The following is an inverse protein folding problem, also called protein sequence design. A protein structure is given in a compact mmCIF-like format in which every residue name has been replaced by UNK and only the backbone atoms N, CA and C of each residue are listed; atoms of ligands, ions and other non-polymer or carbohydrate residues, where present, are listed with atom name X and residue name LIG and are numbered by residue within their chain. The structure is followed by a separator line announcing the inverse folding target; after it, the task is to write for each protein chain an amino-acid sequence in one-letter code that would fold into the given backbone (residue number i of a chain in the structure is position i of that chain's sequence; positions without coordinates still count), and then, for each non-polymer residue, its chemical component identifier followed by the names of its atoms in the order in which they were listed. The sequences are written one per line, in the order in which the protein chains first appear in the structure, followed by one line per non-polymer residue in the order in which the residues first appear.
data_IF_363611545915
#
_entry.id   IF_363611545915
#
_cell.length_a   1.000
_cell.length_b   1.000
_cell.length_c   1.000
_cell.angle_alpha   90.00
_cell.angle_beta   90.00
_cell.angle_gamma   90.00
#
_symmetry.space_group_name_H-M   'P 1'
#
loop_
_entity.id
_entity.type
_entity.pdbx_description
1 polymer ?
#
# COMPACT_ATOMS: atom_id res chain seq x y z
N UNK A 1 -3.74 13.71 -0.02
CA UNK A 1 -4.84 12.67 0.41
C UNK A 1 -5.64 12.38 -0.97
N UNK A 2 -6.36 13.80 -1.44
CA UNK A 2 -7.25 13.93 -2.73
C UNK A 2 -5.99 14.34 -3.41
N UNK A 3 -4.83 14.88 -3.57
CA UNK A 3 -4.38 14.63 -4.50
C UNK A 3 -3.41 13.50 -5.54
N UNK A 4 -2.79 13.17 -4.27
CA UNK A 4 -2.23 12.10 -4.62
C UNK A 4 -2.97 10.90 -5.32
N UNK A 5 -4.70 11.01 -5.09
CA UNK A 5 -5.54 10.37 -5.32
C UNK A 5 -6.26 10.55 -7.00
N UNK A 6 -5.98 11.86 -6.80
CA UNK A 6 -6.36 12.27 -8.10
C UNK A 6 -5.39 12.07 -9.60
N UNK A 7 -3.90 12.05 -8.88
CA UNK A 7 -2.84 12.17 -9.68
C UNK A 7 -2.55 10.56 -9.87
N UNK A 8 -3.13 9.61 -9.09
CA UNK A 8 -3.31 8.49 -9.74
C UNK A 8 -5.02 8.00 -10.04
N UNK A 9 -5.23 8.42 -10.93
CA UNK A 9 -6.50 8.40 -11.14
C UNK A 9 -7.41 7.23 -10.04
N UNK A 10 -7.46 7.40 -9.06
CA UNK A 10 -8.18 6.62 -7.93
C UNK A 10 -7.81 5.71 -7.37
N UNK A 11 -6.52 5.12 -7.91
CA UNK A 11 -5.47 4.14 -7.43
C UNK A 11 -5.30 4.19 -6.30
N UNK A 12 -4.83 4.88 -5.76
CA UNK A 12 -4.54 4.96 -4.36
C UNK A 12 -5.78 4.82 -3.25
N UNK A 13 -6.95 5.52 -3.63
CA UNK A 13 -7.91 5.20 -2.56
C UNK A 13 -8.37 3.25 -2.88
N UNK A 14 -8.34 2.68 -4.23
CA UNK A 14 -8.61 1.63 -4.10
C UNK A 14 -7.61 0.98 -3.53
N UNK A 15 -6.63 0.82 -3.89
CA UNK A 15 -5.40 -0.27 -3.03
C UNK A 15 -5.34 0.12 -1.72
N UNK A 16 -5.67 1.16 -1.09
CA UNK A 16 -6.06 1.27 0.56
C UNK A 16 -7.05 0.86 0.98
N UNK A 17 -8.35 1.11 0.40
CA UNK A 17 -9.56 -0.12 0.46
C UNK A 17 -9.10 -1.55 0.38
N UNK A 18 -8.44 -2.05 -1.04
CA UNK A 18 -8.47 -3.26 -1.05
C UNK A 18 -7.04 -3.94 0.42
N UNK A 19 -6.61 -3.47 0.45
CA UNK A 19 -5.33 -3.61 1.40
C UNK A 19 -6.12 -3.83 3.10
N UNK A 20 -7.36 -2.70 3.02
CA UNK A 20 -7.93 -2.81 4.69
C UNK A 20 -8.66 -4.14 4.27
N UNK A 21 -9.68 -4.51 3.21
CA UNK A 21 -10.59 -5.57 2.80
C UNK A 21 -10.15 -6.90 3.31
N UNK A 22 -8.49 -7.07 2.86
CA UNK A 22 -7.92 -8.36 2.86
C UNK A 22 -7.37 -8.05 4.10
N UNK A 23 -7.02 -7.54 5.20
CA UNK A 23 -7.26 -7.26 6.69
C UNK A 23 -8.16 -8.10 6.73
N UNK A 24 -9.00 -7.22 6.79
CA UNK A 24 -10.36 -7.41 7.86
C UNK A 24 -11.10 -8.97 7.61
N UNK A 25 -10.65 -8.94 6.37
CA UNK A 25 -10.92 -10.50 6.01
C UNK A 25 -10.03 -11.89 6.12
N UNK A 26 -8.90 -11.65 6.12
CA UNK A 26 -8.16 -12.70 6.52
C UNK A 26 -6.68 -12.52 7.29
N UNK A 27 -6.55 -11.45 8.59
CA UNK A 27 -6.18 -11.25 9.33
C UNK A 27 -6.27 -10.05 10.10
N UNK A 28 -7.78 -10.52 10.27
CA UNK A 28 -8.81 -9.72 11.71
C UNK A 28 -8.23 -10.07 13.00
N UNK A 29 -7.19 -10.84 12.87
CA UNK A 29 -6.71 -10.99 14.48
C UNK A 29 -5.08 -10.18 14.51
N UNK A 30 -4.63 -9.61 13.69
CA UNK A 30 -3.52 -8.84 13.37
C UNK A 30 -3.19 -7.46 13.66
N UNK A 31 -2.71 -6.71 14.06
CA UNK A 31 -2.62 -5.65 14.40
C UNK A 31 -2.30 -5.00 12.64
N UNK A 32 -3.08 -3.70 12.35
CA UNK A 32 -2.56 -3.47 10.73
C UNK A 32 -3.11 -1.46 11.25
N UNK A 33 -2.23 -1.03 11.48
CA UNK A 33 -2.75 0.29 11.75
C UNK A 33 -3.46 1.45 10.29
N UNK A 34 -4.63 1.79 10.10
CA UNK A 34 -4.77 2.85 8.75
C UNK A 34 -3.99 3.40 8.43
N UNK A 35 -3.37 4.65 9.37
CA UNK A 35 -2.43 5.88 8.87
C UNK A 35 -0.86 4.79 8.67
N UNK A 36 -0.84 3.35 8.97
CA UNK A 36 0.50 2.57 8.12
C UNK A 36 -0.02 2.35 7.00
N UNK A 37 -1.33 1.70 6.37
CA UNK A 37 -1.53 1.46 5.45
C UNK A 37 -1.68 2.76 4.56
N UNK A 38 -2.18 3.80 5.08
CA UNK A 38 -2.12 4.62 3.68
C UNK A 38 -1.13 5.62 3.70
N UNK A 39 0.05 5.60 4.84
CA UNK A 39 1.48 5.80 4.21
C UNK A 39 2.02 5.32 4.04
N UNK A 40 2.07 3.80 3.78
CA UNK A 40 2.68 2.43 3.05
C UNK A 40 2.19 3.01 1.47
N UNK A 41 0.64 2.67 1.15
CA UNK A 41 0.45 2.98 -0.38
C UNK A 41 0.98 4.07 -1.01
N UNK A 42 0.67 5.32 -0.36
CA UNK A 42 1.45 6.64 -0.49
C UNK A 42 2.75 6.76 -1.01
N UNK A 43 3.87 6.28 -0.40
CA UNK A 43 4.83 6.16 -0.65
C UNK A 43 5.02 5.06 -1.87
N UNK A 44 4.76 3.53 -1.61
CA UNK A 44 4.99 2.40 -2.61
C UNK A 44 4.36 2.67 -4.41
N UNK A 45 2.87 3.62 -4.01
CA UNK A 45 2.20 3.63 -5.67
C UNK A 45 3.40 4.12 -6.66
N UNK A 46 4.10 5.06 -6.16
CA UNK A 46 5.22 5.82 -6.77
C UNK A 46 4.09 6.55 -8.27
N UNK A 47 4.16 5.74 -9.56
CA UNK A 47 4.03 6.23 -11.16
C UNK A 47 3.39 5.87 -11.40
N UNK A 48 2.57 4.73 -10.82
CA UNK A 48 1.44 3.69 -10.86
C UNK A 48 -0.03 4.57 -10.78
N UNK A 49 -0.89 4.15 -11.60
CA UNK A 49 -2.03 4.85 -12.25
C UNK A 49 -3.13 4.02 -12.59
N UNK A 50 -4.35 4.31 -12.61
CA UNK A 50 -5.46 3.40 -13.74
C UNK A 50 -5.11 4.23 -14.93
N UNK A 51 -5.44 3.44 -15.62
CA UNK A 51 -5.31 4.05 -17.13
C UNK A 51 -6.59 4.08 -17.87
N UNK A 52 -6.92 5.34 -18.69
CA UNK A 52 -8.37 5.48 -19.18
C UNK A 52 -8.37 4.13 -20.18
N UNK A 53 -10.03 3.54 -20.36
CA UNK A 53 -10.08 2.81 -21.79
C UNK A 53 -9.83 2.55 -23.07
N UNK A 54 -9.14 1.61 -22.90
CA UNK A 54 -7.81 1.16 -24.20
C UNK A 54 -6.06 1.88 -23.90
N UNK A 55 -6.19 2.29 -23.09
CA UNK A 55 -4.83 2.56 -22.69
C UNK A 55 -3.92 1.62 -22.20
N UNK A 56 -2.63 1.32 -22.69
CA UNK A 56 -1.84 -0.06 -22.70
C UNK A 56 -1.80 -0.04 -20.39
N UNK A 57 -2.35 -1.32 -20.56
CA UNK A 57 -2.23 -2.08 -19.03
C UNK A 57 -0.98 -2.85 -18.78
N UNK A 58 -0.82 -2.96 -17.26
CA UNK A 58 -0.01 -4.03 -16.96
C UNK A 58 -0.52 -4.93 -16.98
N UNK A 59 0.27 -6.27 -16.79
CA UNK A 59 -0.25 -7.49 -16.44
C UNK A 59 -0.33 -7.78 -15.39
N UNK A 60 -1.44 -8.77 -15.14
CA UNK A 60 -2.16 -9.18 -13.71
C UNK A 60 -1.17 -9.56 -13.10
N UNK A 61 -1.25 -9.04 -11.34
CA UNK A 61 -0.36 -8.61 -10.33
C UNK A 61 1.20 -8.25 -10.56
N UNK A 62 1.40 -7.43 -11.67
CA UNK A 62 2.69 -6.78 -11.76
C UNK A 62 2.34 -5.38 -10.77
N UNK A 63 1.21 -4.74 -10.54
CA UNK A 63 0.92 -3.99 -9.63
C UNK A 63 1.06 -4.94 -8.08
N UNK A 64 0.90 -5.44 -7.71
CA UNK A 64 0.88 -6.64 -6.37
C UNK A 64 2.54 -6.68 -6.17
N UNK A 65 2.74 -6.95 -7.05
CA UNK A 65 4.41 -7.47 -6.34
C UNK A 65 4.97 -6.33 -6.71
N UNK A 66 5.08 -4.76 -7.29
CA UNK A 66 5.25 -3.70 -6.89
C UNK A 66 5.33 -3.54 -5.41
N UNK A 67 4.39 -3.38 -5.27
CA UNK A 67 3.68 -3.33 -3.68
C UNK A 67 4.43 -3.65 -2.63
N UNK A 68 4.78 -5.33 -3.07
CA UNK A 68 5.64 -6.17 -1.89
C UNK A 68 7.05 -6.02 -2.22
N UNK A 69 7.27 -5.84 -3.62
CA UNK A 69 9.07 -5.57 -3.51
C UNK A 69 9.51 -4.03 -3.23
N UNK A 70 8.56 -2.96 -3.39
CA UNK A 70 8.59 -1.68 -2.26
C UNK A 70 8.81 -2.03 -1.08
N UNK A 71 7.76 -3.06 -0.51
CA UNK A 71 8.27 -3.26 0.69
C UNK A 71 9.29 -4.18 1.27
N UNK A 72 10.03 -4.82 0.49
CA UNK A 72 11.06 -5.72 1.15
C UNK A 72 12.48 -5.17 0.75
N UNK A 73 12.49 -4.04 -0.52
CA UNK A 73 13.78 -2.91 -0.11
C UNK A 73 13.62 -2.06 0.67
N UNK A 74 12.61 -2.03 0.97
CA UNK A 74 12.51 -0.55 2.09
C UNK A 74 12.47 -1.05 4.06
N UNK A 75 11.75 -2.25 4.06
CA UNK A 75 11.50 -3.10 5.46
C UNK A 75 12.82 -3.25 5.67
N UNK A 76 13.53 -1.98 6.38
CA UNK A 76 15.14 -2.34 7.36
C UNK A 76 14.58 -2.64 8.53
N UNK A 77 15.37 -4.25 9.36
CA UNK A 77 15.36 -4.47 10.43
C UNK A 77 13.15 -4.43 10.83
N UNK A 78 12.47 -4.66 10.38
CA UNK A 78 11.06 -4.51 10.44
C UNK A 78 10.46 -3.12 10.73
N UNK A 79 11.12 -2.01 10.05
CA UNK A 79 10.74 -0.67 10.44
C UNK A 79 10.58 0.00 8.84
N UNK A 80 9.51 0.42 8.81
CA UNK A 80 9.56 1.14 7.39
C UNK A 80 9.40 2.79 7.65
N UNK A 81 10.13 3.41 6.86
CA UNK A 81 10.45 5.13 6.96
C UNK A 81 9.29 5.46 6.40
N UNK A 82 8.08 5.66 7.00
CA UNK A 82 7.21 6.40 6.11
C UNK A 82 6.96 7.72 7.05
N UNK A 83 6.00 8.61 6.02
CA UNK A 83 5.45 9.81 6.77
C UNK A 83 3.82 9.71 6.59
N UNK A 84 3.17 10.41 7.48
CA UNK A 84 1.41 10.64 7.03
C UNK A 84 1.00 11.66 6.13
N UNK A 85 0.30 11.00 5.34
CA UNK A 85 -0.06 11.75 4.18
C UNK A 85 -0.36 12.55 4.85
N UNK A 86 -0.35 14.03 4.61
CA UNK A 86 -0.57 15.45 5.02
C UNK A 86 -0.36 16.13 5.88
N UNK A 87 0.33 15.61 6.93
CA UNK A 87 1.11 16.72 8.45
C UNK A 87 2.59 16.28 8.13
N UNK A 88 3.23 15.02 7.34
CA UNK A 88 5.13 14.71 7.16
C UNK A 88 5.03 14.55 8.46
N UNK A 89 4.62 13.57 9.33
CA UNK A 89 5.08 13.33 10.47
C UNK A 89 5.31 11.90 10.17
N UNK A 90 6.11 11.71 11.18
CA UNK A 90 6.95 9.75 11.23
C UNK A 90 5.62 8.71 11.69
N UNK A 91 5.62 7.71 10.72
CA UNK A 91 4.60 6.98 11.32
C UNK A 91 5.54 6.00 12.62
N UNK A 92 4.90 5.50 13.11
CA UNK A 92 5.55 4.11 13.86
C UNK A 92 4.85 3.06 12.86
N UNK A 93 5.59 2.40 12.72
CA UNK A 93 4.97 1.42 11.61
C UNK A 93 5.71 -0.51 12.28
N UNK A 94 6.39 -0.02 13.48
CA UNK A 94 6.32 -1.63 14.53
C UNK A 94 5.70 -2.62 14.30
N UNK A 95 4.64 -2.43 14.64
CA UNK A 95 3.15 -2.87 15.30
C UNK A 95 2.81 -3.92 13.97
N UNK A 96 2.84 -2.99 13.28
CA UNK A 96 1.96 -3.32 11.64
C UNK A 96 2.58 -3.96 10.52
N UNK A 97 3.78 -4.02 10.77
CA UNK A 97 5.18 -4.82 9.75
C UNK A 97 4.76 -6.47 9.52
N UNK A 98 4.14 -6.69 10.48
CA UNK A 98 4.21 -8.02 10.34
C UNK A 98 2.55 -8.77 9.51
N UNK A 99 1.71 -8.06 10.05
CA UNK A 99 0.28 -7.70 9.01
C UNK A 99 0.43 -7.45 7.99
N UNK A 100 1.28 -5.94 7.41
CA UNK A 100 1.30 -5.74 6.83
C UNK A 100 2.14 -6.94 5.44
N UNK A 101 2.85 -7.51 5.82
CA UNK A 101 3.98 -8.21 5.24
C UNK A 101 3.22 -9.33 4.12
N UNK A 102 2.05 -9.92 5.24
CA UNK A 102 1.01 -11.23 5.39
C UNK A 102 -0.02 -10.84 4.23
N UNK A 103 -0.52 -9.53 4.23
CA UNK A 103 -1.37 -8.81 3.12
C UNK A 103 -0.58 -8.47 2.14
N UNK A 104 0.10 -7.88 2.11
CA UNK A 104 0.98 -8.09 1.04
C UNK A 104 1.34 -9.15 -0.08
N UNK A 105 1.74 -9.88 0.42
CA UNK A 105 2.40 -11.49 0.09
C UNK A 105 0.85 -12.40 -0.63
N UNK A 106 -0.43 -11.92 0.16
CA UNK A 106 -1.48 -12.12 0.02
C UNK A 106 -2.22 -12.04 -1.45
N UNK A 107 -1.91 -10.52 -1.49
CA UNK A 107 -2.30 -10.20 -2.85
C UNK A 107 -1.70 -10.55 -3.98
N UNK A 108 -0.15 -10.46 -3.99
CA UNK A 108 0.74 -10.89 -4.81
C UNK A 108 0.40 -12.02 -5.38
N UNK A 109 -0.37 -12.78 -4.94
CA UNK A 109 -0.73 -14.48 -5.07
C UNK A 109 -2.11 -14.79 -6.12
#
# INVERSE_FOLDING_TARGET
MRDKNNNTNGLYRATCRHIRYIRDTYFSSYHLAGIVIDSFVHAAIENWNYVEPGGPSAKEGDYEKQLLDYFNQHNTFGELNLTSPGSNQPVDTKSSMDCLNKVLTKIAI
#
